data_IF_870164858223
#
_entry.id   IF_870164858223
#
_cell.length_a   1.000
_cell.length_b   1.000
_cell.length_c   1.000
_cell.angle_alpha   90.00
_cell.angle_beta   90.00
_cell.angle_gamma   90.00
#
_symmetry.space_group_name_H-M   'P 1'
#
loop_
_entity.id
_entity.type
_entity.pdbx_description
1 polymer ?
#
# COMPACT_ATOMS: atom_id res chain seq x y z
N UNK A 1 19.83 29.22 -50.94
CA UNK A 1 18.83 28.65 -50.60
C UNK A 1 18.64 27.09 -49.94
N UNK A 2 18.32 27.22 -48.96
CA UNK A 2 16.94 26.94 -48.25
C UNK A 2 16.63 25.63 -48.05
N UNK A 3 16.15 24.85 -47.10
CA UNK A 3 15.84 23.60 -47.16
C UNK A 3 15.58 23.16 -45.33
N UNK A 4 15.15 23.80 -44.79
CA UNK A 4 15.17 23.49 -43.26
C UNK A 4 14.58 21.92 -42.90
N UNK A 5 15.33 21.33 -41.97
CA UNK A 5 14.47 20.27 -41.73
C UNK A 5 13.86 20.61 -40.49
N UNK A 6 12.28 20.14 -40.52
CA UNK A 6 10.91 20.53 -39.89
C UNK A 6 11.66 19.46 -38.49
N UNK A 7 12.33 20.21 -37.74
CA UNK A 7 11.60 19.71 -36.15
C UNK A 7 10.55 19.73 -36.18
N UNK A 8 9.47 18.36 -35.72
CA UNK A 8 8.21 18.15 -34.95
C UNK A 8 8.69 18.79 -33.30
N UNK A 9 8.06 19.79 -33.37
CA UNK A 9 7.34 20.14 -31.61
C UNK A 9 7.23 18.98 -30.74
N UNK A 10 7.40 18.76 -29.69
CA UNK A 10 6.67 18.37 -28.41
C UNK A 10 5.57 18.60 -27.84
N UNK A 11 4.41 18.05 -28.08
CA UNK A 11 3.22 18.32 -28.15
C UNK A 11 2.56 17.90 -27.07
N UNK A 12 3.81 16.80 -25.88
CA UNK A 12 2.68 15.94 -25.27
C UNK A 12 2.94 16.48 -23.50
N UNK A 13 4.14 16.92 -23.20
CA UNK A 13 4.37 17.17 -22.59
C UNK A 13 3.99 17.79 -20.82
N UNK A 14 2.98 18.85 -21.35
CA UNK A 14 2.64 20.23 -20.39
C UNK A 14 0.80 19.21 -19.74
N UNK A 15 0.19 18.54 -20.51
CA UNK A 15 -0.85 18.14 -20.06
C UNK A 15 -0.65 16.99 -19.01
N UNK A 16 0.09 16.01 -19.41
CA UNK A 16 0.55 14.85 -18.00
C UNK A 16 1.08 15.90 -16.90
N UNK A 17 1.85 16.96 -17.09
CA UNK A 17 2.56 17.46 -15.56
C UNK A 17 1.70 18.29 -15.24
N UNK A 18 0.22 18.29 -15.42
CA UNK A 18 -0.88 19.16 -15.49
C UNK A 18 -1.89 17.97 -14.46
N UNK A 19 -1.82 17.22 -14.91
CA UNK A 19 -2.26 15.84 -14.31
C UNK A 19 -2.21 15.60 -12.99
N UNK A 20 -0.53 14.97 -13.12
CA UNK A 20 0.39 15.08 -11.95
C UNK A 20 0.14 16.06 -10.75
N UNK A 21 0.33 16.92 -10.96
CA UNK A 21 -0.36 18.30 -10.17
C UNK A 21 -1.39 17.98 -9.54
N UNK A 22 -2.23 18.18 -10.64
CA UNK A 22 -3.89 17.83 -10.08
C UNK A 22 -3.70 16.86 -8.70
N UNK A 23 -3.22 15.70 -9.39
CA UNK A 23 -3.38 14.40 -8.83
C UNK A 23 -3.00 14.66 -7.21
N UNK A 24 -1.38 15.03 -7.35
CA UNK A 24 -0.48 15.55 -5.92
C UNK A 24 -1.65 16.65 -4.65
N UNK A 25 -2.30 17.20 -6.05
CA UNK A 25 -3.15 18.03 -5.14
C UNK A 25 -4.52 17.39 -4.75
N UNK A 26 -5.07 16.59 -5.19
CA UNK A 26 -6.05 15.81 -4.95
C UNK A 26 -5.72 14.76 -3.89
N UNK A 27 -4.95 14.71 -3.63
CA UNK A 27 -4.64 13.39 -2.15
C UNK A 27 -4.72 14.63 -1.56
N UNK A 28 -4.46 15.75 -1.01
CA UNK A 28 -4.75 17.31 0.23
C UNK A 28 -6.25 17.12 0.15
N UNK A 29 -7.15 16.82 -0.98
CA UNK A 29 -7.98 16.88 -1.07
C UNK A 29 -8.96 15.40 -0.60
N UNK A 30 -8.49 14.54 -0.75
CA UNK A 30 -8.99 12.93 -0.07
C UNK A 30 -9.06 12.85 1.02
N UNK A 31 -10.17 12.63 1.25
CA UNK A 31 -11.12 12.14 2.10
C UNK A 31 -10.09 10.84 2.87
N UNK A 32 -10.18 10.33 3.84
CA UNK A 32 -10.08 9.55 4.34
C UNK A 32 -10.49 8.12 3.83
N UNK A 33 -9.90 7.37 3.25
CA UNK A 33 -10.16 5.85 2.99
C UNK A 33 -10.35 4.87 3.57
N UNK A 34 -11.77 4.03 3.68
CA UNK A 34 -12.28 3.25 4.81
C UNK A 34 -12.24 1.78 4.18
N UNK A 35 -11.18 0.47 4.44
CA UNK A 35 -11.43 -0.51 4.19
C UNK A 35 -11.68 -1.67 5.13
N UNK A 36 -12.13 -2.65 4.70
CA UNK A 36 -12.04 -4.15 5.80
C UNK A 36 -11.80 -4.83 5.18
N UNK A 37 -11.01 -6.06 5.97
CA UNK A 37 -10.77 -7.13 5.30
C UNK A 37 -10.37 -8.38 6.26
N UNK A 38 -10.99 -9.44 5.84
CA UNK A 38 -11.61 -10.33 6.83
C UNK A 38 -9.82 -11.09 7.13
N UNK A 39 -10.03 -11.58 8.26
CA UNK A 39 -8.92 -12.57 8.53
C UNK A 39 -8.63 -13.91 7.76
N UNK A 40 -7.37 -14.42 7.16
CA UNK A 40 -7.28 -15.97 7.14
C UNK A 40 -6.40 -16.57 7.82
N UNK A 41 -7.03 -17.96 8.02
CA UNK A 41 -6.35 -19.05 8.29
C UNK A 41 -5.65 -19.79 7.51
N UNK A 42 -4.35 -20.14 7.28
CA UNK A 42 -3.18 -21.25 6.65
C UNK A 42 -3.69 -22.77 6.91
N UNK A 43 -4.00 -23.22 5.48
CA UNK A 43 -4.41 -24.78 5.47
C UNK A 43 -3.09 -25.28 4.57
N UNK A 44 -2.33 -24.34 3.95
CA UNK A 44 -0.68 -24.76 3.67
C UNK A 44 -0.45 -23.07 4.62
N UNK A 45 1.30 -23.82 5.11
CA UNK A 45 1.96 -23.21 5.82
C UNK A 45 3.04 -22.50 5.06
N UNK A 46 2.95 -20.87 4.96
CA UNK A 46 4.34 -20.16 5.03
C UNK A 46 4.91 -20.17 6.00
N UNK A 47 5.96 -20.75 5.79
CA UNK A 47 7.42 -21.36 6.73
C UNK A 47 8.83 -21.02 6.55
N UNK A 48 9.83 -20.08 6.30
CA UNK A 48 10.48 -19.20 6.27
C UNK A 48 10.90 -18.99 4.76
N UNK A 49 12.27 -17.60 4.56
CA UNK A 49 11.73 -16.73 3.84
C UNK A 49 13.31 -17.01 2.76
N UNK A 50 13.16 -16.47 1.88
CA UNK A 50 14.25 -16.78 0.87
C UNK A 50 14.52 -14.94 0.79
N UNK A 51 14.47 -14.20 0.91
CA UNK A 51 14.18 -13.13 0.99
C UNK A 51 13.32 -12.18 2.20
N UNK A 52 14.74 -11.62 3.02
CA UNK A 52 14.14 -10.91 4.49
C UNK A 52 13.62 -9.53 4.46
N UNK A 53 14.35 -8.50 3.68
CA UNK A 53 14.09 -7.49 2.83
C UNK A 53 12.60 -7.33 2.37
N UNK A 54 12.74 -8.33 1.01
CA UNK A 54 10.93 -8.06 0.45
C UNK A 54 10.53 -9.15 0.84
N UNK A 55 10.45 -9.87 1.92
CA UNK A 55 9.51 -10.92 2.91
C UNK A 55 9.01 -11.94 1.45
N UNK A 56 10.13 -12.75 0.76
CA UNK A 56 9.40 -13.68 -0.18
C UNK A 56 9.64 -15.00 0.78
N UNK A 57 8.74 -15.91 0.48
CA UNK A 57 8.73 -17.32 0.72
C UNK A 57 10.00 -18.07 0.40
N UNK A 58 9.87 -19.11 0.71
CA UNK A 58 10.77 -20.27 0.08
C UNK A 58 9.80 -21.70 -0.54
N UNK A 59 7.88 -21.25 0.14
CA UNK A 59 7.35 -22.37 -0.39
C UNK A 59 5.79 -21.63 -0.37
N UNK A 60 5.15 -22.37 -1.78
CA UNK A 60 3.64 -21.58 -1.26
C UNK A 60 3.23 -21.87 -0.03
N UNK A 61 1.90 -20.78 -0.15
CA UNK A 61 1.22 -20.80 1.19
C UNK A 61 -0.32 -20.91 1.07
N UNK A 62 -1.31 -21.73 1.24
CA UNK A 62 -3.12 -21.72 1.08
C UNK A 62 -3.58 -21.32 2.07
N UNK A 63 -4.66 -20.27 2.15
CA UNK A 63 -5.57 -19.75 3.48
C UNK A 63 -6.81 -19.68 3.01
N UNK A 64 -7.53 -19.65 3.94
CA UNK A 64 -9.08 -19.38 3.85
C UNK A 64 -9.49 -18.26 4.40
N UNK A 65 -10.25 -17.32 4.00
CA UNK A 65 -11.26 -15.79 5.25
C UNK A 65 -11.78 -16.70 5.87
N UNK A 66 -11.83 -16.02 7.15
CA UNK A 66 -12.90 -16.07 7.85
C UNK A 66 -13.94 -14.60 7.64
N UNK A 67 -14.94 -14.72 7.08
CA UNK A 67 -15.74 -13.12 6.84
C UNK A 67 -16.24 -12.51 8.26
N UNK A 68 -16.06 -13.27 9.34
CA UNK A 68 -16.94 -12.90 10.63
C UNK A 68 -15.86 -11.68 11.23
N UNK A 69 -14.43 -12.07 10.93
CA UNK A 69 -13.51 -11.49 11.81
C UNK A 69 -12.62 -10.45 10.83
N UNK A 70 -13.28 -9.08 11.08
CA UNK A 70 -12.31 -8.45 10.01
C UNK A 70 -11.37 -6.88 10.93
N UNK A 71 -10.28 -6.81 10.37
CA UNK A 71 -9.94 -5.75 10.38
C UNK A 71 -10.36 -4.15 9.31
N UNK A 72 -10.90 -3.65 10.52
CA UNK A 72 -11.80 -1.89 9.79
C UNK A 72 -10.23 -1.19 9.97
N UNK A 73 -9.83 -0.47 8.47
CA UNK A 73 -9.17 0.69 8.76
C UNK A 73 -8.66 1.46 7.66
N UNK A 74 -8.81 2.61 8.84
CA UNK A 74 -9.05 4.34 7.93
C UNK A 74 -7.95 4.69 7.73
N UNK A 75 -7.51 5.29 6.54
CA UNK A 75 -6.03 6.03 6.11
C UNK A 75 -6.15 7.14 5.53
N UNK A 76 -5.75 8.08 5.60
CA UNK A 76 -5.65 9.33 5.11
C UNK A 76 -4.25 10.07 4.62
N UNK A 77 -3.95 10.09 3.68
CA UNK A 77 -2.58 10.94 3.16
C UNK A 77 -2.93 12.15 2.98
N UNK A 78 -1.56 12.82 3.74
CA UNK A 78 -1.95 14.15 2.88
C UNK A 78 -0.20 14.75 3.31
N UNK A 79 -0.26 16.09 3.00
CA UNK A 79 1.76 17.18 3.34
C UNK A 79 1.47 17.19 4.41
N UNK A 80 -0.06 17.54 4.88
CA UNK A 80 0.04 18.13 6.59
C UNK A 80 -0.19 16.64 7.85
N UNK A 81 -0.01 15.98 7.52
CA UNK A 81 0.28 14.92 8.28
C UNK A 81 1.53 14.00 8.31
N UNK A 82 1.64 13.89 9.43
CA UNK A 82 3.01 13.21 9.69
C UNK A 82 2.28 11.30 9.54
N UNK A 83 3.77 10.60 9.86
CA UNK A 83 3.08 9.00 9.74
C UNK A 83 2.80 9.06 11.32
N UNK A 84 1.47 8.43 11.28
CA UNK A 84 1.04 7.42 12.91
C UNK A 84 0.22 6.41 12.39
N UNK A 85 -0.08 5.54 13.38
CA UNK A 85 -0.86 4.42 13.31
C UNK A 85 -1.50 4.12 15.06
N UNK A 86 -2.95 4.27 14.84
CA UNK A 86 -3.66 3.59 16.21
C UNK A 86 -3.82 2.26 15.77
N UNK A 87 -3.15 1.37 16.82
CA UNK A 87 -4.45 0.14 16.52
C UNK A 87 -5.29 -0.14 17.60
N UNK A 88 -6.56 -0.06 17.70
CA UNK A 88 -7.14 -0.50 18.79
C UNK A 88 -7.21 0.69 19.66
N UNK A 89 -7.16 1.68 19.37
CA UNK A 89 -7.22 2.79 20.45
C UNK A 89 -5.60 3.26 20.86
N UNK A 90 -4.77 2.10 20.59
CA UNK A 90 -3.47 1.94 21.04
C UNK A 90 -2.94 2.50 20.00
N UNK A 91 -1.63 4.01 20.53
CA UNK A 91 -0.44 4.41 19.52
C UNK A 91 0.89 3.50 19.08
N UNK A 92 0.88 3.10 17.78
CA UNK A 92 2.08 2.10 17.65
C UNK A 92 2.83 2.86 17.67
N UNK A 93 4.23 2.53 18.16
CA UNK A 93 5.62 3.26 18.04
C UNK A 93 5.86 3.30 16.40
N UNK A 94 6.60 3.87 15.59
CA UNK A 94 7.11 3.51 14.59
C UNK A 94 8.28 3.33 14.34
N UNK A 95 9.21 3.94 15.08
CA UNK A 95 10.47 3.85 15.61
C UNK A 95 10.68 2.55 15.88
N UNK A 96 10.16 1.69 16.36
CA UNK A 96 10.33 0.19 17.05
C UNK A 96 9.62 -0.83 15.67
N UNK A 97 9.01 -0.06 15.04
CA UNK A 97 8.13 -1.23 14.19
C UNK A 97 8.50 -0.86 12.37
N UNK A 98 9.79 -1.51 11.84
CA UNK A 98 10.32 -1.11 10.83
C UNK A 98 9.04 -1.62 9.70
N UNK A 99 8.43 -2.24 9.68
CA UNK A 99 6.84 -2.48 9.00
C UNK A 99 6.27 -1.96 8.49
N UNK A 100 5.46 -0.98 9.14
CA UNK A 100 4.73 0.44 8.70
C UNK A 100 5.47 1.15 8.10
N UNK A 101 6.90 1.88 8.50
CA UNK A 101 8.18 2.22 7.94
C UNK A 101 8.48 1.98 6.30
N UNK A 102 8.28 0.73 6.42
CA UNK A 102 8.96 0.03 5.16
C UNK A 102 7.23 0.26 3.82
N UNK A 103 6.37 0.05 4.64
CA UNK A 103 5.34 -0.08 3.68
C UNK A 103 4.88 1.66 3.34
N UNK A 104 4.64 2.47 4.17
CA UNK A 104 4.50 3.64 3.58
C UNK A 104 5.89 4.43 2.86
N UNK A 105 7.37 3.85 3.30
CA UNK A 105 8.49 4.81 2.32
C UNK A 105 8.05 3.31 0.68
N UNK A 106 7.35 2.32 0.85
CA UNK A 106 7.97 2.05 -1.00
C UNK A 106 6.31 2.54 -1.49
N UNK A 107 5.28 3.01 -0.89
CA UNK A 107 3.98 3.73 -1.29
C UNK A 107 4.57 4.86 -1.71
N UNK A 108 5.64 5.81 -0.92
CA UNK A 108 5.83 6.70 -1.53
C UNK A 108 6.83 6.89 -2.91
N UNK A 109 7.79 5.77 -2.83
CA UNK A 109 8.70 5.77 -3.91
C UNK A 109 7.80 5.39 -5.16
N UNK A 110 6.31 4.41 -5.19
CA UNK A 110 5.49 3.79 -6.12
C UNK A 110 5.05 5.48 -6.27
N UNK A 111 4.59 6.54 -5.83
CA UNK A 111 4.16 7.43 -6.28
C UNK A 111 4.88 8.14 -7.33
N UNK A 112 6.50 8.52 -6.41
CA UNK A 112 7.40 8.96 -7.22
C UNK A 112 7.68 8.35 -8.82
N UNK A 113 7.92 6.76 -8.64
CA UNK A 113 7.66 6.37 -10.18
C UNK A 113 6.77 6.99 -11.07
N UNK A 114 5.84 6.59 -10.26
CA UNK A 114 4.32 7.25 -11.34
C UNK A 114 4.70 8.41 -11.79
N UNK A 115 5.48 9.18 -10.94
CA UNK A 115 5.50 10.72 -11.90
C UNK A 115 6.75 11.11 -12.85
N UNK A 116 7.85 10.54 -11.93
CA UNK A 116 9.38 10.44 -12.81
C UNK A 116 9.13 10.08 -14.13
N UNK A 117 8.14 8.69 -14.54
CA UNK A 117 7.73 8.75 -15.50
C UNK A 117 7.22 9.78 -16.85
N UNK A 118 6.61 10.59 -16.00
CA UNK A 118 6.18 12.26 -16.82
C UNK A 118 7.01 13.11 -16.86
N UNK A 119 8.14 12.81 -16.98
CA UNK A 119 9.47 13.55 -17.27
C UNK A 119 9.80 14.70 -16.72
N UNK A 120 9.12 15.15 -15.57
CA UNK A 120 9.20 16.29 -14.47
C UNK A 120 9.43 15.31 -13.41
N UNK A 121 10.86 16.12 -13.32
CA UNK A 121 11.52 15.82 -11.97
C UNK A 121 11.16 17.32 -10.75
N UNK A 122 9.67 16.91 -10.62
CA UNK A 122 9.07 17.37 -9.66
C UNK A 122 9.76 17.09 -8.07
N UNK A 123 10.43 17.96 -7.29
CA UNK A 123 10.36 17.71 -5.82
C UNK A 123 9.20 17.45 -5.03
N UNK A 124 8.52 16.25 -4.56
CA UNK A 124 7.51 15.97 -4.24
C UNK A 124 7.73 15.96 -2.67
N UNK A 125 6.71 16.95 -2.02
CA UNK A 125 6.42 17.11 -0.41
C UNK A 125 6.44 15.51 -0.46
N UNK A 126 7.25 15.32 1.25
CA UNK A 126 6.52 14.30 1.72
C UNK A 126 5.74 14.04 2.63
N UNK A 127 4.58 12.95 1.81
CA UNK A 127 3.48 13.18 2.20
C UNK A 127 3.72 12.27 3.42
N UNK A 128 2.76 12.41 4.54
CA UNK A 128 2.44 11.04 5.74
C UNK A 128 1.04 10.50 5.61
N UNK A 129 1.36 9.20 6.48
CA UNK A 129 0.15 8.35 6.35
C UNK A 129 -0.55 8.32 8.12
N UNK A 130 -1.82 8.61 8.24
CA UNK A 130 -2.25 8.48 9.73
C UNK A 130 -3.51 7.42 9.30
N UNK A 131 -3.14 6.29 10.09
CA UNK A 131 -3.85 4.94 9.97
C UNK A 131 -4.33 5.31 11.56
N UNK A 132 -5.72 4.64 11.19
CA UNK A 132 -6.47 4.27 12.27
C UNK A 132 -7.11 2.79 12.17
N UNK A 133 -6.69 1.65 13.00
CA UNK A 133 -7.20 -0.01 12.48
C UNK A 133 -7.81 -0.07 13.76
N UNK A 134 -9.32 -0.72 13.81
CA UNK A 134 -9.32 -1.27 14.76
C UNK A 134 -9.99 -2.88 14.09
N UNK A 135 -10.26 -3.92 15.35
CA UNK A 135 -10.72 -5.23 14.79
C UNK A 135 -11.80 -5.72 15.95
N UNK A 136 -12.80 -6.33 15.04
CA UNK A 136 -14.09 -6.52 15.61
C UNK A 136 -13.58 -7.95 16.52
N UNK A 137 -12.39 -8.65 17.10
CA UNK A 137 -11.67 -9.53 17.47
C UNK A 137 -10.96 -9.23 18.66
N UNK A 138 -10.45 -9.86 19.39
CA UNK A 138 -9.52 -10.00 20.45
C UNK A 138 -8.21 -10.17 20.14
N UNK A 139 -6.94 -8.98 20.01
CA UNK A 139 -5.90 -9.54 19.46
C UNK A 139 -5.34 -10.29 20.23
N UNK A 140 -5.34 -10.81 21.68
CA UNK A 140 -5.05 -11.74 22.64
C UNK A 140 -5.12 -13.20 22.02
N UNK A 141 -6.47 -12.86 20.81
CA UNK A 141 -6.44 -14.40 20.54
C UNK A 141 -5.77 -15.53 19.82
N UNK A 142 -4.12 -14.60 19.44
CA UNK A 142 -3.69 -15.46 18.68
C UNK A 142 -3.95 -15.38 16.93
N UNK A 143 -4.73 -14.65 16.81
CA UNK A 143 -5.58 -14.78 15.33
C UNK A 143 -4.50 -13.83 14.70
N UNK A 144 -4.51 -14.09 13.24
CA UNK A 144 -3.47 -13.44 11.96
C UNK A 144 -3.63 -11.82 11.80
N UNK A 145 -4.29 -11.01 12.76
CA UNK A 145 -4.45 -9.63 12.95
C UNK A 145 -3.72 -8.90 11.91
N UNK A 146 -2.75 -8.96 12.27
CA UNK A 146 -1.53 -8.28 11.37
C UNK A 146 -1.77 -8.30 9.65
N UNK A 147 -1.87 -9.70 9.08
CA UNK A 147 -2.14 -10.27 8.05
C UNK A 147 -3.74 -9.09 7.13
N UNK A 148 -4.38 -9.27 8.23
CA UNK A 148 -6.13 -8.34 7.49
C UNK A 148 -5.35 -6.75 7.55
N UNK A 149 -4.57 -6.11 8.81
CA UNK A 149 -4.44 -5.04 9.04
C UNK A 149 -3.53 -4.48 8.07
N UNK A 150 -2.20 -5.30 7.45
CA UNK A 150 -1.36 -4.78 6.22
C UNK A 150 -2.17 -4.54 5.10
N UNK A 151 -3.09 -5.45 4.76
CA UNK A 151 -4.46 -5.89 3.38
C UNK A 151 -5.10 -4.84 3.64
N UNK A 152 -5.27 -4.49 4.23
CA UNK A 152 -6.36 -3.19 4.79
C UNK A 152 -5.32 -1.91 4.49
N UNK A 153 -4.40 -1.67 4.95
CA UNK A 153 -3.77 -0.31 4.62
C UNK A 153 -3.00 -0.16 3.33
N UNK A 154 -2.91 -1.30 2.99
CA UNK A 154 -2.19 -1.72 1.39
C UNK A 154 -3.53 -1.67 0.30
N UNK A 155 -4.67 -2.07 0.31
CA UNK A 155 -6.05 -1.36 -0.34
C UNK A 155 -6.25 -0.32 -0.30
N UNK A 156 -6.06 0.58 1.19
CA UNK A 156 -6.43 1.63 1.33
C UNK A 156 -5.23 2.86 0.48
N UNK A 157 -4.04 2.00 0.45
CA UNK A 157 -3.52 3.18 -0.29
C UNK A 157 -3.55 2.93 -1.55
N UNK A 158 -3.78 1.64 -2.33
CA UNK A 158 -3.91 0.94 -3.61
C UNK A 158 -4.90 2.22 -4.24
N UNK A 159 -6.12 2.48 -3.49
CA UNK A 159 -7.42 3.11 -3.60
C UNK A 159 -6.94 4.97 -3.79
N UNK A 160 -6.20 5.66 -2.93
CA UNK A 160 -5.96 6.45 -2.84
C UNK A 160 -4.79 6.88 -4.15
N UNK A 161 -3.56 5.74 -4.48
CA UNK A 161 -2.60 6.03 -5.64
C UNK A 161 -3.17 5.70 -6.60
N UNK A 162 -4.26 4.93 -7.28
CA UNK A 162 -4.86 4.55 -8.27
C UNK A 162 -3.71 2.88 -8.69
N UNK A 163 -2.80 2.88 -7.40
CA UNK A 163 -2.21 1.34 -7.68
C UNK A 163 -2.57 -0.13 -8.67
N UNK A 164 -2.08 -0.94 -9.28
CA UNK A 164 -2.28 -2.01 -9.46
C UNK A 164 -2.13 -3.40 -8.55
N UNK A 165 -3.19 -4.55 -8.62
CA UNK A 165 -3.31 -5.65 -7.78
C UNK A 165 -2.02 -5.68 -7.65
N UNK A 166 -0.86 -6.01 -8.30
CA UNK A 166 0.53 -6.36 -7.75
C UNK A 166 1.10 -5.50 -6.95
N UNK A 167 0.76 -4.26 -6.96
CA UNK A 167 2.02 -3.55 -6.15
C UNK A 167 1.14 -3.28 -5.01
N UNK A 168 -0.13 -3.34 -4.92
CA UNK A 168 -1.17 -3.55 -3.35
C UNK A 168 -0.62 -4.93 -2.66
N UNK A 169 -0.85 -6.21 -3.58
CA UNK A 169 -0.16 -7.17 -3.12
C UNK A 169 1.51 -7.29 -2.47
N UNK A 170 2.14 -6.65 -3.06
CA UNK A 170 3.99 -6.13 -2.51
C UNK A 170 3.54 -5.44 -1.28
N UNK A 171 2.80 -4.47 -1.43
CA UNK A 171 2.64 -3.17 -0.17
C UNK A 171 2.49 -3.77 1.15
N UNK A 172 1.70 -4.85 0.97
CA UNK A 172 1.07 -5.57 1.87
C UNK A 172 1.90 -6.45 2.41
N UNK A 173 2.22 -7.26 1.48
CA UNK A 173 3.72 -8.11 2.02
C UNK A 173 4.57 -7.71 2.30
N UNK A 174 5.25 -6.22 2.52
CA UNK A 174 6.16 -5.59 3.07
C UNK A 174 5.90 -4.95 4.29
N UNK A 175 4.70 -5.29 4.99
CA UNK A 175 4.04 -5.25 6.29
C UNK A 175 3.97 -6.30 6.84
N UNK A 176 3.13 -7.52 6.42
CA UNK A 176 2.95 -8.76 7.01
C UNK A 176 3.36 -9.65 6.44
N UNK A 177 3.60 -10.94 6.34
CA UNK A 177 3.55 -12.14 6.00
C UNK A 177 2.27 -13.32 5.88
N UNK A 178 1.96 -14.28 4.77
CA UNK A 178 0.50 -14.31 4.61
C UNK A 178 -0.83 -13.01 4.66
N UNK A 179 -0.54 -12.31 3.98
CA UNK A 179 -1.74 -11.42 3.79
C UNK A 179 -1.82 -11.81 2.51
N UNK A 180 -3.71 -11.82 2.39
CA UNK A 180 -3.88 -11.64 1.36
C UNK A 180 -5.20 -10.60 1.05
N UNK A 181 -5.28 -10.25 -0.46
CA UNK A 181 -5.87 -9.51 -0.80
C UNK A 181 -7.05 -9.72 -1.83
N UNK A 182 -7.95 -9.47 -1.06
CA UNK A 182 -9.38 -9.84 -2.27
C UNK A 182 -10.44 -11.23 -1.36
N UNK A 183 -11.57 -10.64 -1.98
CA UNK A 183 -13.24 -11.71 -1.06
C UNK A 183 -12.79 -12.79 -1.29
N UNK A 184 -12.09 -13.84 -2.10
CA UNK A 184 -11.85 -15.15 -2.31
C UNK A 184 -11.92 -15.71 -0.87
N UNK A 185 -12.63 -17.09 -0.63
CA UNK A 185 -12.38 -18.08 0.74
C UNK A 185 -11.53 -18.56 0.52
N UNK A 186 -10.61 -18.79 -0.95
CA UNK A 186 -9.59 -19.51 -0.91
C UNK A 186 -8.55 -18.95 -1.34
N UNK A 187 -7.49 -18.55 -0.91
CA UNK A 187 -6.16 -17.84 -1.27
C UNK A 187 -4.39 -18.75 -1.40
N UNK A 188 -4.01 -18.87 -2.76
CA UNK A 188 -2.71 -19.11 -2.53
C UNK A 188 -2.11 -17.70 -2.65
N UNK A 189 -1.09 -17.85 -2.37
CA UNK A 189 0.17 -17.16 -2.44
C UNK A 189 1.55 -17.68 -3.18
N UNK A 190 1.94 -17.14 -3.62
CA UNK A 190 2.61 -17.42 -5.10
C UNK A 190 4.74 -17.26 -4.61
N UNK A 191 5.57 -17.63 -4.75
CA UNK A 191 7.08 -17.00 -4.69
C UNK A 191 7.25 -16.68 -6.03
N UNK A 192 6.63 -15.19 -6.10
CA UNK A 192 7.12 -14.51 -7.22
C UNK A 192 8.12 -13.64 -7.21
#
# INVERSE_FOLDING_TARGET
MFGRRQMQKPFEDASFALDIAHMVSCLDEYGPVEVEVPINIALIKYWGKRDEDLILPVNSSLSLNIDALVARTRVRCSRSVTDSVTINGVVVDLDKSKRFRRCFDFARDLLKKQIEHGDTKLNLPTYGFEVSSSTNFPVAAGLASSAAGFAAIAIAIGQLFELSMTEVSTLARLGAQNVVIGSFSIVMWFPV
#
